data_IF_222647541603
#
_entry.id   IF_222647541603
#
_cell.length_a   1.000
_cell.length_b   1.000
_cell.length_c   1.000
_cell.angle_alpha   90.00
_cell.angle_beta   90.00
_cell.angle_gamma   90.00
#
_symmetry.space_group_name_H-M   'P 1'
#
loop_
_entity.id
_entity.type
_entity.pdbx_description
1 polymer ?
#
# COMPACT_ATOMS: atom_id res chain seq x y z
N UNK A 1 -4.34 -5.13 -0.58
CA UNK A 1 -5.36 -4.75 -1.65
C UNK A 1 -4.99 -5.46 -2.59
N UNK A 2 -5.66 -6.46 -3.28
CA UNK A 2 -5.77 -6.80 -5.48
C UNK A 2 -7.16 -6.30 -5.69
N UNK A 3 -6.65 -5.04 -6.34
CA UNK A 3 -7.66 -4.09 -7.41
C UNK A 3 -7.54 -4.55 -8.55
N UNK A 4 -8.46 -4.64 -9.55
CA UNK A 4 -9.33 -4.54 -10.45
C UNK A 4 -10.52 -3.70 -11.34
N UNK A 5 -10.58 -3.52 -12.56
CA UNK A 5 -11.58 -2.96 -12.88
C UNK A 5 -12.82 -3.65 -12.42
N UNK A 6 -13.89 -2.79 -12.44
CA UNK A 6 -14.85 -3.10 -12.06
C UNK A 6 -15.48 -4.06 -12.68
N UNK A 7 -16.08 -5.52 -12.12
CA UNK A 7 -16.76 -6.58 -12.77
C UNK A 7 -15.20 -7.22 -13.51
N UNK A 8 -14.24 -7.51 -13.32
CA UNK A 8 -13.20 -8.45 -13.59
C UNK A 8 -12.92 -9.62 -12.69
N UNK A 9 -13.00 -10.50 -13.08
CA UNK A 9 -12.75 -11.89 -12.42
C UNK A 9 -11.68 -12.19 -12.60
N UNK A 10 -11.26 -13.10 -11.53
CA UNK A 10 -9.92 -13.72 -11.06
C UNK A 10 -8.92 -14.35 -12.63
N UNK A 11 -9.84 -15.10 -12.67
CA UNK A 11 -8.98 -15.76 -14.03
C UNK A 11 -8.38 -15.05 -15.13
N UNK A 12 -9.11 -13.56 -15.16
CA UNK A 12 -8.97 -12.69 -16.52
C UNK A 12 -7.62 -11.98 -16.58
N UNK A 13 -6.75 -12.26 -14.43
CA UNK A 13 -5.92 -11.51 -14.51
C UNK A 13 -4.44 -12.24 -15.10
N UNK A 14 -3.59 -11.37 -15.78
CA UNK A 14 -2.36 -11.98 -15.98
C UNK A 14 -1.29 -11.27 -15.77
N UNK A 15 -0.85 -10.12 -15.19
CA UNK A 15 0.09 -9.01 -14.87
C UNK A 15 -1.12 -8.36 -13.71
N UNK A 16 0.14 -8.18 -12.68
CA UNK A 16 -0.14 -7.52 -11.22
C UNK A 16 1.21 -6.47 -10.94
N UNK A 17 0.36 -5.18 -10.91
CA UNK A 17 0.97 -3.95 -11.13
C UNK A 17 1.45 -3.51 -9.59
N UNK A 18 2.51 -2.98 -9.14
CA UNK A 18 2.53 -2.30 -8.01
C UNK A 18 4.02 -1.73 -8.09
N UNK A 19 4.72 -1.02 -6.57
CA UNK A 19 5.86 -0.48 -6.40
C UNK A 19 6.77 -1.82 -5.95
N UNK A 20 7.85 -2.17 -6.54
CA UNK A 20 8.93 -3.28 -5.97
C UNK A 20 8.82 -3.53 -4.91
N UNK A 21 8.82 -2.60 -3.83
CA UNK A 21 9.11 -3.71 -2.34
C UNK A 21 7.67 -3.91 -2.27
N UNK A 22 6.36 -3.72 -2.72
CA UNK A 22 5.22 -4.20 -2.12
C UNK A 22 4.89 -5.59 -3.42
N UNK A 23 5.45 -5.99 -4.67
CA UNK A 23 6.02 -6.77 -5.12
C UNK A 23 6.67 -7.79 -4.38
N UNK A 24 8.01 -7.76 -3.57
CA UNK A 24 8.21 -7.91 -2.48
C UNK A 24 7.68 -8.47 -1.35
N UNK A 25 6.58 -8.05 -0.85
CA UNK A 25 5.66 -8.41 0.44
C UNK A 25 4.48 -8.93 -0.22
N UNK A 26 4.25 -9.29 -1.47
CA UNK A 26 3.22 -10.02 -1.95
C UNK A 26 4.03 -11.34 -3.11
N UNK A 27 4.42 -11.31 -3.14
CA UNK A 27 5.38 -12.51 -4.09
C UNK A 27 4.48 -14.07 -3.98
N UNK A 28 4.74 -14.38 -3.02
CA UNK A 28 3.74 -15.65 -2.30
C UNK A 28 2.54 -16.02 -3.54
N UNK A 29 1.75 -14.80 -3.17
CA UNK A 29 0.61 -14.73 -3.62
C UNK A 29 0.32 -14.45 -4.51
N UNK A 30 1.23 -13.55 -5.93
CA UNK A 30 1.57 -13.41 -7.38
C UNK A 30 1.81 -14.89 -7.81
N UNK A 31 3.24 -15.53 -7.39
CA UNK A 31 3.13 -16.18 -7.71
C UNK A 31 2.11 -18.18 -7.79
N UNK A 32 1.84 -17.88 -6.96
CA UNK A 32 0.24 -18.99 -6.36
C UNK A 32 -0.57 -18.91 -7.45
N UNK A 33 -0.68 -17.47 -7.78
CA UNK A 33 -1.53 -17.56 -8.74
C UNK A 33 -1.04 -17.13 -10.16
N UNK A 34 0.12 -17.45 -10.44
CA UNK A 34 0.65 -17.86 -11.60
C UNK A 34 1.06 -16.56 -12.66
N UNK A 35 0.57 -14.99 -12.19
CA UNK A 35 0.51 -13.84 -12.29
C UNK A 35 1.86 -13.50 -12.72
N UNK A 36 2.29 -12.88 -13.24
CA UNK A 36 3.71 -11.92 -13.70
C UNK A 36 3.97 -10.39 -13.19
N UNK A 37 4.21 -10.41 -11.95
CA UNK A 37 4.58 -9.07 -11.28
C UNK A 37 5.44 -7.99 -12.46
N UNK A 38 4.84 -7.04 -12.41
CA UNK A 38 5.21 -5.64 -12.97
C UNK A 38 5.58 -4.28 -12.09
N UNK A 39 6.56 -3.85 -11.87
CA UNK A 39 7.22 -3.10 -11.58
C UNK A 39 6.10 -1.64 -11.99
N UNK A 40 5.78 -0.83 -11.09
CA UNK A 40 5.16 0.30 -11.26
C UNK A 40 5.84 1.61 -10.70
N UNK A 41 5.95 2.83 -10.62
CA UNK A 41 6.65 3.73 -9.86
C UNK A 41 6.24 3.68 -8.56
N UNK A 42 5.12 3.67 -8.39
CA UNK A 42 4.25 4.04 -6.69
C UNK A 42 3.41 3.18 -6.50
N UNK A 43 2.56 2.91 -5.53
CA UNK A 43 1.73 1.65 -5.38
C UNK A 43 0.07 2.09 -5.71
N UNK A 44 0.23 3.74 -5.55
CA UNK A 44 -1.09 4.20 -5.58
C UNK A 44 -1.31 4.93 -7.38
N UNK A 45 -0.18 5.13 -7.34
CA UNK A 45 -0.04 5.41 -9.20
C UNK A 45 0.24 3.65 -10.26
N UNK A 46 0.18 2.89 -9.49
CA UNK A 46 -0.16 1.27 -10.51
C UNK A 46 -2.01 1.40 -10.18
N UNK A 47 -2.72 1.43 -9.19
CA UNK A 47 -3.78 1.47 -8.96
C UNK A 47 -4.92 2.51 -10.06
N UNK A 48 -3.92 3.88 -10.00
CA UNK A 48 -4.09 4.73 -11.21
C UNK A 48 -3.70 4.32 -12.43
N UNK A 49 -2.73 3.83 -13.28
CA UNK A 49 -2.74 3.33 -14.08
C UNK A 49 -3.75 2.30 -14.26
N UNK A 50 -4.06 1.18 -14.06
CA UNK A 50 -5.16 0.41 -14.15
C UNK A 50 -6.17 0.82 -14.51
N UNK A 51 -6.95 1.64 -13.91
CA UNK A 51 -7.78 2.88 -13.84
C UNK A 51 -7.75 3.29 -15.50
N UNK A 52 -6.92 3.68 -15.84
CA UNK A 52 -6.71 4.49 -17.17
C UNK A 52 -6.44 3.84 -18.15
N UNK A 53 -5.64 2.58 -18.13
CA UNK A 53 -5.08 1.72 -19.25
C UNK A 53 -6.61 0.69 -19.37
N UNK A 54 -7.82 0.43 -18.78
CA UNK A 54 -8.29 -0.43 -18.80
C UNK A 54 -8.68 -1.85 -19.74
N UNK A 55 -7.10 -1.94 -19.41
CA UNK A 55 -7.00 -3.19 -19.68
C UNK A 55 -7.30 -4.30 -18.61
N UNK A 56 -8.24 -5.12 -18.90
CA UNK A 56 -8.98 -6.78 -17.93
C UNK A 56 -7.94 -7.12 -17.59
N UNK A 57 -6.81 -7.56 -18.22
CA UNK A 57 -5.92 -8.36 -17.82
C UNK A 57 -4.73 -7.60 -16.80
N UNK A 58 -4.96 -6.40 -16.34
CA UNK A 58 -3.85 -5.85 -15.09
C UNK A 58 -4.95 -5.55 -14.17
N UNK A 59 -3.93 -5.84 -12.78
CA UNK A 59 -4.45 -6.11 -11.53
C UNK A 59 -3.66 -4.69 -11.16
N UNK A 60 -3.86 -4.10 -9.76
CA UNK A 60 -3.15 -3.31 -9.16
C UNK A 60 -3.09 -4.11 -7.58
N UNK A 61 -1.71 -3.64 -6.74
CA UNK A 61 -1.43 -4.02 -5.47
C UNK A 61 -1.80 -2.86 -5.12
N UNK A 62 -2.10 -2.03 -4.30
CA UNK A 62 -2.75 -0.96 -3.49
C UNK A 62 -3.11 -0.68 -2.21
N UNK A 63 -3.08 0.20 -1.65
CA UNK A 63 -4.01 0.22 -0.34
C UNK A 63 -5.10 0.96 -0.80
N UNK A 64 -6.36 0.35 0.33
CA UNK A 64 -7.69 0.18 0.17
C UNK A 64 -8.05 1.47 -0.38
N UNK A 65 -7.70 2.73 0.27
CA UNK A 65 -8.06 4.24 -0.38
C UNK A 65 -7.84 4.46 -2.18
N UNK A 66 -6.66 4.02 -2.07
CA UNK A 66 -6.76 4.21 -3.81
C UNK A 66 -7.97 3.46 -5.05
N UNK A 67 -8.22 1.99 -4.00
CA UNK A 67 -9.50 1.64 -5.11
C UNK A 67 -10.74 2.15 -5.39
N UNK A 68 -11.18 3.22 -3.80
CA UNK A 68 -12.33 4.11 -3.86
C UNK A 68 -11.95 5.17 -4.91
N UNK A 69 -10.53 5.73 -4.84
CA UNK A 69 -10.18 7.26 -5.48
C UNK A 69 -10.46 6.90 -7.13
N UNK A 70 -10.07 5.35 -7.28
CA UNK A 70 -10.00 5.15 -8.94
C UNK A 70 -11.24 4.32 -9.39
N UNK A 71 -12.27 4.24 -8.28
CA UNK A 71 -13.31 3.22 -8.97
C UNK A 71 -12.71 2.25 -9.25
N UNK A 72 -12.38 1.52 -8.56
CA UNK A 72 -11.63 -0.19 -8.97
C UNK A 72 -12.20 -0.88 -8.10
N UNK A 73 -12.25 -2.24 -8.38
CA UNK A 73 -13.27 -3.41 -7.50
C UNK A 73 -12.05 -4.12 -6.76
N UNK A 74 -12.02 -4.26 -5.23
CA UNK A 74 -10.71 -5.13 -4.42
C UNK A 74 -11.87 -6.55 -4.43
N UNK A 75 -11.05 -7.00 -5.16
CA UNK A 75 -11.41 -8.72 -5.07
C UNK A 75 -10.54 -9.23 -4.29
N UNK A 76 -9.56 -9.13 -3.33
CA UNK A 76 -9.15 -9.90 -2.63
C UNK A 76 -8.28 -8.78 -1.69
N UNK A 77 -8.37 -9.56 -0.14
CA UNK A 77 -8.40 -8.44 0.87
C UNK A 77 -6.61 -8.68 1.59
N UNK A 78 -5.69 -8.05 2.05
CA UNK A 78 -5.00 -8.04 2.61
C UNK A 78 -4.04 -9.77 2.74
N UNK A 79 -3.14 -9.54 0.99
CA UNK A 79 -2.58 -10.37 0.48
C UNK A 79 -1.33 -10.60 0.43
N UNK A 80 -1.01 -9.45 1.74
CA UNK A 80 0.66 -9.61 1.84
C UNK A 80 1.01 -11.16 2.30
N UNK A 81 2.19 -11.26 2.14
CA UNK A 81 3.13 -12.22 2.49
C UNK A 81 3.17 -12.30 4.28
N UNK A 82 3.24 -11.51 4.39
CA UNK A 82 3.36 -10.84 5.91
C UNK A 82 1.92 -9.80 6.95
N UNK A 83 1.50 -10.63 8.03
CA UNK A 83 0.71 -9.55 8.55
C UNK A 83 1.32 -8.45 9.76
N UNK A 84 2.75 -8.80 9.54
CA UNK A 84 3.53 -7.76 10.90
C UNK A 84 3.89 -6.39 10.16
N UNK A 85 3.70 -5.99 9.13
CA UNK A 85 4.26 -5.19 8.59
C UNK A 85 3.81 -3.61 8.95
N UNK A 86 4.41 -2.61 9.60
CA UNK A 86 4.32 -1.43 10.09
C UNK A 86 5.10 -0.18 9.98
N UNK A 87 4.11 0.63 9.36
CA UNK A 87 5.20 1.94 8.52
C UNK A 87 4.70 3.23 9.76
N UNK A 88 5.88 3.55 10.66
CA UNK A 88 6.02 4.52 11.55
C UNK A 88 5.70 5.76 11.14
N UNK A 89 4.65 6.86 10.93
CA UNK A 89 5.17 7.95 10.88
C UNK A 89 5.14 9.07 11.90
N UNK A 90 5.99 10.29 11.49
CA UNK A 90 5.92 11.52 12.56
C UNK A 90 5.05 12.71 11.90
N UNK A 91 4.64 13.15 12.45
CA UNK A 91 3.94 14.87 12.38
C UNK A 91 4.88 15.40 12.74
N UNK A 92 5.45 16.32 11.54
CA UNK A 92 6.04 17.88 11.69
C UNK A 92 4.73 18.92 11.28
N UNK A 93 6.02 19.72 12.43
CA UNK A 93 5.27 21.63 12.33
C UNK A 93 6.29 22.49 12.33
N UNK A 94 5.89 23.54 11.81
CA UNK A 94 6.77 24.61 12.05
C UNK A 94 6.95 25.52 13.53
N UNK A 95 6.19 25.42 13.79
CA UNK A 95 5.70 25.56 15.36
C UNK A 95 6.41 24.92 16.55
N UNK A 96 6.84 25.11 17.43
CA UNK A 96 7.22 24.55 18.56
C UNK A 96 6.24 24.84 19.42
N UNK A 97 5.66 22.79 19.70
CA UNK A 97 4.67 22.72 20.49
C UNK A 97 5.51 21.71 21.08
N UNK A 98 5.16 21.69 22.24
CA UNK A 98 5.86 20.93 23.52
C UNK A 98 4.16 20.11 23.98
N UNK A 99 4.48 18.69 23.87
CA UNK A 99 3.02 18.27 24.85
C UNK A 99 3.12 18.35 26.12
N UNK A 100 1.76 19.19 26.79
CA UNK A 100 1.86 19.14 28.26
C UNK A 100 2.11 17.39 29.02
N UNK A 101 3.36 17.51 30.03
CA UNK A 101 2.69 16.57 31.07
C UNK A 101 1.66 16.32 32.14
N UNK A 102 0.20 16.13 31.74
CA UNK A 102 -0.73 16.19 32.41
C UNK A 102 -1.05 14.77 33.88
N UNK A 103 -0.24 14.13 34.00
CA UNK A 103 -0.23 13.29 34.77
C UNK A 103 1.79 12.34 34.45
N UNK A 104 1.82 11.09 35.15
CA UNK A 104 2.84 10.36 35.41
C UNK A 104 2.81 9.46 34.33
N UNK A 105 1.89 8.67 34.17
CA UNK A 105 1.62 7.51 33.30
C UNK A 105 1.61 7.53 32.04
N UNK A 106 1.03 9.20 31.61
CA UNK A 106 1.01 9.49 29.62
C UNK A 106 2.51 9.43 29.11
N UNK A 107 2.29 8.55 27.96
CA UNK A 107 3.00 8.13 27.01
C UNK A 107 3.64 8.72 26.48
N UNK A 108 5.27 9.50 26.41
CA UNK A 108 5.70 10.56 26.23
C UNK A 108 6.63 10.17 25.04
N UNK A 109 7.03 10.87 24.36
CA UNK A 109 8.58 10.73 23.25
C UNK A 109 9.29 12.02 23.06
N UNK A 110 10.41 12.12 23.31
CA UNK A 110 11.42 12.87 22.77
C UNK A 110 12.58 12.37 21.75
N UNK A 111 12.35 13.57 20.62
CA UNK A 111 13.39 13.15 20.27
C UNK A 111 14.64 13.99 20.11
N UNK A 112 15.90 13.28 20.18
CA UNK A 112 16.96 14.79 19.64
C UNK A 112 18.65 13.63 19.22
N UNK A 113 18.94 14.62 18.56
CA UNK A 113 20.65 14.33 17.87
C UNK A 113 21.70 14.63 19.19
N UNK A 114 22.60 14.02 19.49
CA UNK A 114 23.96 14.68 19.86
C UNK A 114 25.49 14.10 19.13
N UNK A 115 26.42 14.39 19.32
CA UNK A 115 27.65 14.36 19.02
C UNK A 115 28.48 14.11 19.71
N UNK A 116 29.24 13.15 19.49
CA UNK A 116 30.49 12.83 19.97
C UNK A 116 32.30 13.14 20.00
#
# INVERSE_FOLDING_TARGET
QLMVLPGVKRDEIKTVHTHIHALGQCRKYIRKNGWKGVVAGDTAGAAKMVSEVKDRTMAALSPALAATLYGLDIIEENVEDTDSNVTRFVVLTKSKQWAERTSPDVKMMTTFIFRV
#
